data_IF_433042425694
#
_entry.id   IF_433042425694
#
_cell.length_a   1.000
_cell.length_b   1.000
_cell.length_c   1.000
_cell.angle_alpha   90.00
_cell.angle_beta   90.00
_cell.angle_gamma   90.00
#
_symmetry.space_group_name_H-M   'P 1'
#
loop_
_entity.id
_entity.type
_entity.pdbx_description
1 polymer ?
#
# COMPACT_ATOMS: atom_id res chain seq x y z
N UNK A 1 -15.76 -4.27 -7.84
CA UNK A 1 -15.48 -2.94 -6.70
C UNK A 1 -14.52 -2.75 -5.82
N UNK A 2 -14.67 -3.76 -4.59
CA UNK A 2 -14.59 -3.40 -3.40
C UNK A 2 -13.21 -4.68 -3.48
N UNK A 3 -13.06 -5.34 -4.21
CA UNK A 3 -11.93 -6.29 -4.38
C UNK A 3 -10.32 -5.87 -4.65
N UNK A 4 -10.27 -4.99 -5.75
CA UNK A 4 -9.33 -4.53 -6.12
C UNK A 4 -8.88 -3.00 -4.78
N UNK A 5 -9.94 -2.49 -3.92
CA UNK A 5 -9.56 -2.09 -2.79
C UNK A 5 -8.92 -2.37 -1.77
N UNK A 6 -9.64 -3.45 -1.46
CA UNK A 6 -9.09 -4.79 -0.08
C UNK A 6 -8.07 -5.15 -0.44
N UNK A 7 -7.65 -5.42 -1.78
CA UNK A 7 -6.21 -6.00 -2.05
C UNK A 7 -5.38 -5.38 -1.61
N UNK A 8 -5.20 -3.57 -2.44
CA UNK A 8 -4.23 -2.59 -1.65
C UNK A 8 -4.37 -2.27 -0.46
N UNK A 9 -5.20 -2.11 0.29
CA UNK A 9 -5.07 -2.33 1.79
C UNK A 9 -4.79 -3.60 2.21
N UNK A 10 -4.77 -4.41 2.22
CA UNK A 10 -3.78 -5.73 2.54
C UNK A 10 -2.42 -5.52 2.14
N UNK A 11 -2.26 -5.11 0.73
CA UNK A 11 -0.59 -5.55 0.31
C UNK A 11 0.23 -4.24 1.36
N UNK A 12 -0.79 -3.02 1.09
CA UNK A 12 0.22 -1.56 1.90
C UNK A 12 0.27 -2.00 3.21
N UNK A 13 -0.68 -3.01 3.83
CA UNK A 13 -0.45 -3.19 5.35
C UNK A 13 0.78 -3.95 5.75
N UNK A 14 0.96 -4.67 4.52
CA UNK A 14 2.24 -6.35 4.35
C UNK A 14 3.53 -4.95 4.25
N UNK A 15 3.59 -4.32 3.27
CA UNK A 15 5.02 -3.60 3.18
C UNK A 15 5.30 -2.43 4.16
N UNK A 16 4.06 -1.50 4.85
CA UNK A 16 4.60 -1.07 5.77
C UNK A 16 4.74 -1.97 7.02
N UNK A 17 4.46 -2.97 7.22
CA UNK A 17 5.04 -3.45 8.44
C UNK A 17 6.12 -4.03 8.16
N UNK A 18 6.64 -4.94 7.19
CA UNK A 18 7.90 -4.77 6.76
C UNK A 18 8.77 -4.18 6.83
N UNK A 19 8.27 -2.36 5.86
CA UNK A 19 9.53 -2.02 6.51
C UNK A 19 9.74 -1.18 7.39
N UNK A 20 9.14 -0.79 8.37
CA UNK A 20 8.71 -0.83 10.18
C UNK A 20 9.19 -1.84 10.77
N UNK A 21 9.28 -2.63 10.19
CA UNK A 21 10.38 -4.21 11.08
C UNK A 21 11.31 -4.33 10.85
N UNK A 22 12.21 -3.47 9.69
CA UNK A 22 13.16 -3.26 9.84
C UNK A 22 14.25 -3.10 10.98
N UNK A 23 15.57 -3.77 11.24
CA UNK A 23 16.08 -3.12 12.22
C UNK A 23 15.70 -3.77 13.96
N UNK A 24 13.96 -4.36 13.78
CA UNK A 24 13.70 -4.81 15.03
C UNK A 24 13.74 -6.50 15.50
N UNK A 25 13.91 -6.61 16.61
CA UNK A 25 13.65 -8.28 16.69
C UNK A 25 12.72 -8.76 16.18
N UNK A 26 11.87 -8.46 15.65
CA UNK A 26 10.38 -9.15 14.87
C UNK A 26 10.93 -10.53 14.34
N UNK A 27 10.55 -11.79 14.98
CA UNK A 27 10.83 -13.18 13.81
C UNK A 27 10.84 -13.05 12.57
N UNK A 28 10.78 -13.77 11.93
CA UNK A 28 9.82 -14.25 10.56
C UNK A 28 8.72 -14.65 10.33
N UNK A 29 8.37 -15.48 11.81
CA UNK A 29 7.01 -16.38 11.71
C UNK A 29 6.46 -15.46 12.28
N UNK A 30 6.60 -14.70 13.54
CA UNK A 30 5.49 -13.27 13.50
C UNK A 30 5.28 -12.53 12.65
N UNK A 31 5.84 -12.02 11.90
CA UNK A 31 6.04 -10.94 10.71
C UNK A 31 4.65 -12.05 9.63
N UNK A 32 5.35 -13.29 9.08
CA UNK A 32 3.95 -13.82 8.91
C UNK A 32 2.55 -14.39 8.94
N UNK A 33 2.50 -14.52 10.54
CA UNK A 33 1.26 -14.40 11.32
C UNK A 33 0.61 -12.66 11.15
N UNK A 34 1.44 -11.85 10.98
CA UNK A 34 0.59 -10.40 10.90
C UNK A 34 0.12 -10.35 9.61
N UNK A 35 0.12 -11.08 8.67
CA UNK A 35 0.01 -10.51 7.18
C UNK A 35 -1.17 -10.83 6.69
N UNK A 36 -2.17 -10.37 6.05
CA UNK A 36 -3.23 -10.60 5.82
C UNK A 36 -3.16 -11.38 4.20
N UNK A 37 -3.95 -12.31 4.11
CA UNK A 37 -4.28 -13.10 3.25
C UNK A 37 -4.74 -12.76 1.26
N UNK A 38 -5.65 -11.73 1.81
CA UNK A 38 -6.25 -11.04 0.91
C UNK A 38 -6.34 -10.02 0.04
N UNK A 39 -4.69 -10.10 -0.38
CA UNK A 39 -4.03 -9.71 -1.18
C UNK A 39 -3.60 -10.05 -2.53
N UNK A 40 -2.96 -9.01 -3.24
CA UNK A 40 -1.78 -9.69 -4.43
C UNK A 40 -0.90 -10.36 -4.23
N UNK A 41 -0.11 -9.86 -3.02
CA UNK A 41 0.86 -10.66 -2.40
C UNK A 41 1.16 -12.04 -2.00
N UNK A 42 -0.26 -12.52 -2.05
CA UNK A 42 -0.81 -13.71 -1.38
C UNK A 42 -0.32 -15.26 -2.71
N UNK A 43 0.15 -15.92 -2.55
CA UNK A 43 1.26 -16.26 -1.79
C UNK A 43 2.32 -15.82 -1.58
N UNK A 44 3.16 -15.65 -2.98
CA UNK A 44 4.14 -15.53 -3.42
C UNK A 44 5.31 -14.36 -2.66
N UNK A 45 4.71 -12.90 -3.17
CA UNK A 45 4.84 -12.12 -2.53
C UNK A 45 5.04 -11.69 -1.25
N UNK A 46 4.22 -12.33 -0.36
CA UNK A 46 4.02 -12.37 1.31
C UNK A 46 5.33 -13.27 1.95
N UNK A 47 5.38 -14.58 0.85
CA UNK A 47 6.72 -15.39 1.17
C UNK A 47 8.41 -14.62 1.24
N UNK A 48 8.17 -13.74 0.45
CA UNK A 48 9.55 -13.11 -0.12
C UNK A 48 9.51 -11.57 0.94
N UNK A 49 8.35 -11.27 1.39
CA UNK A 49 8.26 -9.98 2.64
C UNK A 49 8.90 -10.65 3.45
N UNK A 50 8.36 -12.21 4.16
CA UNK A 50 8.62 -12.50 5.39
C UNK A 50 10.03 -12.63 5.34
N UNK A 51 10.99 -12.81 4.49
CA UNK A 51 12.34 -12.95 4.51
C UNK A 51 13.09 -12.02 4.32
N UNK A 52 12.34 -10.30 3.98
CA UNK A 52 13.15 -9.17 3.56
C UNK A 52 13.87 -8.93 4.99
N UNK A 53 15.31 -8.60 4.79
CA UNK A 53 16.66 -7.77 5.81
C UNK A 53 16.58 -6.26 5.19
N UNK A 54 16.63 -6.09 4.39
CA UNK A 54 16.53 -4.32 4.01
C UNK A 54 15.41 -4.33 3.02
N UNK A 55 15.84 -2.67 2.56
CA UNK A 55 14.58 -2.36 1.53
C UNK A 55 14.84 -2.65 0.17
N UNK A 56 16.14 -3.16 -0.06
CA UNK A 56 16.20 -3.41 -1.32
C UNK A 56 15.14 -4.58 -1.71
N UNK A 57 15.19 -5.67 -0.56
CA UNK A 57 14.27 -6.97 -0.70
C UNK A 57 13.15 -6.79 -0.84
N UNK A 58 12.47 -6.10 -0.03
CA UNK A 58 10.93 -5.54 -0.28
C UNK A 58 10.86 -4.58 -1.92
N UNK A 59 12.05 -4.33 -2.08
CA UNK A 59 11.48 -3.27 -3.69
C UNK A 59 11.51 -4.64 -4.44
N UNK A 60 12.35 -5.44 -4.51
CA UNK A 60 12.41 -6.75 -5.26
C UNK A 60 11.25 -7.80 -5.06
N UNK A 61 10.41 -7.93 -4.22
CA UNK A 61 9.20 -8.32 -3.78
C UNK A 61 8.36 -7.60 -4.56
N UNK A 62 8.02 -5.95 -4.54
CA UNK A 62 7.08 -5.32 -4.79
C UNK A 62 7.40 -5.34 -6.69
N UNK A 63 8.94 -5.50 -7.16
CA UNK A 63 8.47 -5.40 -8.85
C UNK A 63 8.29 -6.91 -9.41
N UNK A 64 7.39 -7.62 -8.62
CA UNK A 64 6.83 -8.91 -9.29
C UNK A 64 5.53 -8.45 -9.77
N UNK A 65 4.71 -7.02 -9.57
CA UNK A 65 3.26 -7.31 -9.71
C UNK A 65 4.02 -5.67 -10.08
N UNK A 66 3.13 -5.23 -11.33
CA UNK A 66 3.06 -4.22 -12.20
C UNK A 66 2.33 -3.23 -11.50
N UNK A 67 1.63 -3.58 -10.61
CA UNK A 67 0.75 -2.39 -9.90
C UNK A 67 1.34 -2.03 -8.98
N UNK A 68 2.77 -2.49 -7.91
CA UNK A 68 3.75 -2.09 -6.89
C UNK A 68 4.78 -1.26 -7.67
N UNK A 69 5.77 -2.13 -8.72
CA UNK A 69 6.89 -1.96 -9.05
C UNK A 69 6.98 -0.08 -9.67
N UNK A 70 6.11 0.52 -9.92
CA UNK A 70 6.00 2.13 -9.76
C UNK A 70 5.73 2.33 -8.60
N UNK A 71 5.72 2.10 -7.72
CA UNK A 71 5.36 2.64 -6.34
C UNK A 71 7.15 3.08 -5.56
N UNK A 72 7.41 1.80 -5.67
CA UNK A 72 9.00 1.49 -5.30
C UNK A 72 10.32 1.90 -6.14
N UNK A 73 10.15 2.15 -7.35
CA UNK A 73 11.01 3.07 -8.19
C UNK A 73 10.42 4.33 -7.72
N UNK A 74 11.69 5.03 -7.90
CA UNK A 74 12.03 6.40 -7.88
C UNK A 74 12.31 6.80 -8.93
N UNK A 75 11.18 7.21 -10.36
CA UNK A 75 11.45 7.99 -11.62
C UNK A 75 11.36 9.35 -11.60
N UNK A 76 12.55 9.77 -11.17
CA UNK A 76 12.49 11.64 -12.08
C UNK A 76 11.85 12.50 -11.09
N UNK A 77 12.40 13.53 -11.64
CA UNK A 77 11.51 14.83 -11.13
C UNK A 77 10.37 15.21 -10.50
N UNK A 78 9.08 14.37 -10.73
CA UNK A 78 7.94 14.16 -9.86
C UNK A 78 8.15 13.82 -8.94
N UNK A 79 8.67 12.99 -8.56
CA UNK A 79 8.90 12.51 -7.36
C UNK A 79 10.01 12.54 -6.20
N UNK A 80 10.46 14.18 -6.44
CA UNK A 80 11.31 14.35 -5.51
C UNK A 80 10.90 14.58 -4.51
N UNK A 81 11.32 14.20 -3.70
CA UNK A 81 11.22 14.49 -2.16
C UNK A 81 9.82 13.40 -1.26
N UNK A 82 8.91 13.11 -2.18
CA UNK A 82 8.13 11.90 -1.86
C UNK A 82 8.36 10.64 -1.55
N UNK A 83 7.89 10.45 -0.33
CA UNK A 83 7.91 9.43 0.56
C UNK A 83 7.52 8.44 0.25
N UNK A 84 8.27 6.74 0.94
CA UNK A 84 6.86 5.58 -0.07
C UNK A 84 5.51 6.07 0.48
N UNK A 85 5.27 6.40 1.58
CA UNK A 85 4.17 6.44 2.12
C UNK A 85 3.17 7.34 1.05
N UNK A 86 3.42 8.38 1.08
CA UNK A 86 3.07 9.59 0.25
C UNK A 86 2.81 8.57 -1.52
N UNK A 87 3.11 7.74 -1.88
CA UNK A 87 2.78 7.33 -3.23
C UNK A 87 1.57 6.29 -2.93
N UNK A 88 1.98 5.74 -1.72
CA UNK A 88 0.67 4.81 -1.52
C UNK A 88 -0.40 5.61 -0.76
N UNK A 89 -0.63 6.68 -0.46
CA UNK A 89 -1.52 7.24 -0.49
C UNK A 89 -2.05 7.81 -1.71
N UNK A 90 -1.18 8.40 -2.51
CA UNK A 90 -1.65 8.47 -4.04
C UNK A 90 -2.12 7.36 -4.40
N UNK A 91 -1.86 6.25 -4.46
CA UNK A 91 -1.73 5.30 -5.17
C UNK A 91 -3.63 4.97 -4.16
N UNK A 92 -3.71 4.84 -3.17
CA UNK A 92 -4.50 4.75 -2.70
C UNK A 92 -5.90 5.68 -2.99
N UNK A 93 -5.96 7.18 -3.27
CA UNK A 93 -6.52 7.39 -3.77
C UNK A 93 -7.14 7.23 -5.08
N UNK A 94 -6.19 6.94 -5.92
CA UNK A 94 -6.73 6.49 -7.23
C UNK A 94 -7.46 5.36 -7.39
N UNK A 95 -7.17 4.35 -6.37
CA UNK A 95 -7.49 2.87 -6.60
C UNK A 95 -9.22 3.38 -5.64
N UNK A 96 -9.68 4.28 -5.05
CA UNK A 96 -10.65 4.74 -4.24
C UNK A 96 -11.59 5.52 -5.37
N UNK A 97 -10.85 5.98 -6.01
CA UNK A 97 -11.56 7.20 -7.23
C UNK A 97 -12.25 6.52 -8.26
N UNK A 98 -11.85 5.05 -8.66
CA UNK A 98 -12.07 4.51 -9.93
C UNK A 98 -13.61 3.93 -9.15
N UNK A 99 -13.61 3.50 -8.09
CA UNK A 99 -15.23 3.45 -7.84
C UNK A 99 -16.14 4.14 -8.40
N UNK A 100 -16.38 5.50 -8.57
CA UNK A 100 -17.37 6.47 -8.61
C UNK A 100 -17.62 5.99 -10.32
N UNK A 101 -16.74 5.28 -11.02
CA UNK A 101 -16.66 5.14 -12.50
C UNK A 101 -18.00 3.90 -12.59
N UNK A 102 -18.21 3.16 -11.75
CA UNK A 102 -19.03 2.21 -11.63
C UNK A 102 -20.71 2.44 -10.82
N UNK A 103 -21.45 2.70 -11.52
CA UNK A 103 -22.96 3.07 -11.10
C UNK A 103 -23.45 1.68 -10.13
N UNK A 104 -24.02 1.91 -9.27
CA UNK A 104 -24.90 0.61 -8.42
C UNK A 104 -24.23 -0.14 -7.66
N UNK A 105 -23.04 -0.12 -6.73
CA UNK A 105 -22.42 -0.51 -5.79
C UNK A 105 -22.19 -0.22 -4.51
N UNK A 106 -21.85 -1.56 -3.74
CA UNK A 106 -21.63 -0.34 -1.87
C UNK A 106 -20.16 -0.14 -2.13
N UNK A 107 -19.38 0.22 -2.66
CA UNK A 107 -18.26 0.34 -2.58
C UNK A 107 -18.01 1.83 -2.42
N UNK A 108 -18.95 3.08 -3.04
CA UNK A 108 -19.05 4.07 -3.02
C UNK A 108 -18.83 4.84 -1.40
N UNK A 109 -20.08 4.21 -1.04
CA UNK A 109 -20.07 4.58 0.75
C UNK A 109 -18.04 4.25 1.54
N UNK A 110 -17.65 2.85 1.17
CA UNK A 110 -16.63 2.97 1.52
C UNK A 110 -15.43 3.99 1.02
N UNK A 111 -15.33 4.36 -0.29
CA UNK A 111 -14.39 5.17 -1.18
C UNK A 111 -14.66 6.43 -0.41
N UNK A 112 -15.58 6.99 -0.14
CA UNK A 112 -16.48 8.04 0.27
C UNK A 112 -15.87 8.55 1.61
N UNK A 113 -15.69 7.90 2.46
CA UNK A 113 -15.41 7.59 3.93
C UNK A 113 -13.86 7.99 3.80
N UNK A 114 -13.09 7.15 3.10
CA UNK A 114 -12.00 6.88 2.79
C UNK A 114 -11.28 8.21 2.13
N UNK A 115 -11.84 8.53 1.24
CA UNK A 115 -11.14 9.51 0.26
C UNK A 115 -11.67 11.34 1.36
N UNK A 116 -12.60 10.86 2.11
CA UNK A 116 -13.11 12.21 3.49
C UNK A 116 -11.80 12.27 3.83
N UNK A 117 -11.57 10.85 4.62
CA UNK A 117 -10.55 11.06 5.29
C UNK A 117 -9.09 11.34 4.95
N UNK A 118 -8.90 11.04 3.87
CA UNK A 118 -7.58 11.73 3.05
C UNK A 118 -7.82 13.59 3.03
N UNK A 119 -8.94 13.92 2.52
CA UNK A 119 -9.35 15.30 2.55
C UNK A 119 -8.86 16.10 3.89
N UNK A 120 -9.19 15.93 5.34
CA UNK A 120 -9.37 15.94 6.42
C UNK A 120 -7.84 16.14 6.69
N UNK A 121 -6.94 14.93 6.30
CA UNK A 121 -5.56 15.20 6.36
C UNK A 121 -4.53 15.93 5.63
N UNK A 122 -5.41 16.14 3.99
CA UNK A 122 -4.97 17.15 3.64
C UNK A 122 -5.02 18.95 3.66
N UNK A 123 -6.41 18.96 4.60
CA UNK A 123 -6.61 20.07 5.33
C UNK A 123 -5.56 20.78 6.73
N UNK A 124 -5.33 19.53 6.96
CA UNK A 124 -4.42 19.65 8.36
C UNK A 124 -3.07 20.30 8.04
N UNK A 125 -2.30 19.39 7.61
CA UNK A 125 -1.08 19.22 6.65
C UNK A 125 -1.22 20.36 5.85
N UNK A 126 -2.05 21.20 4.95
CA UNK A 126 -2.18 22.56 4.77
C UNK A 126 -2.02 23.51 5.84
N UNK A 127 -2.54 23.40 7.33
CA UNK A 127 -2.98 24.39 8.03
C UNK A 127 -1.67 24.51 9.25
N UNK A 128 -0.69 23.61 9.30
CA UNK A 128 0.31 23.12 10.05
C UNK A 128 1.35 24.02 9.02
#
# INVERSE_FOLDING_TARGET
>A
VMKPILQFQADRRCFSLTINSLGTHLNNESRWNFFPRCGLLYPVGLKKLTKAENFDDVKNAANLYMEYEPLFYEPSLIYAGKTIEDRFFEYEVKVNSSVFQHKFNFGFFYAYIRLSEQQNRNIIWISE
#
